data_IF_202103126671
#
_entry.id   IF_202103126671
#
_cell.length_a   1.000
_cell.length_b   1.000
_cell.length_c   1.000
_cell.angle_alpha   90.00
_cell.angle_beta   90.00
_cell.angle_gamma   90.00
#
_symmetry.space_group_name_H-M   'P 1'
#
loop_
_entity.id
_entity.type
_entity.pdbx_description
1 polymer ?
#
# COMPACT_ATOMS: atom_id res chain seq x y z
N UNK A 1 -6.68 0.43 -4.53
CA UNK A 1 -6.40 0.84 -5.81
C UNK A 1 -5.62 0.02 -6.32
N UNK A 2 -6.23 -0.95 -7.32
CA UNK A 2 -5.41 -2.15 -8.09
C UNK A 2 -4.05 -1.23 -8.72
N UNK A 3 -4.17 -0.10 -9.31
CA UNK A 3 -3.46 0.36 -10.31
C UNK A 3 -1.91 0.72 -9.90
N UNK A 4 -1.67 0.73 -8.42
CA UNK A 4 -0.38 0.54 -7.73
C UNK A 4 0.21 -0.64 -8.08
N UNK A 5 -0.40 -1.80 -8.32
CA UNK A 5 0.26 -3.15 -8.63
C UNK A 5 0.55 -3.58 -10.17
N UNK A 6 0.12 -2.42 -10.96
CA UNK A 6 0.79 -2.82 -12.36
C UNK A 6 2.37 -2.59 -12.00
N UNK A 7 2.95 -3.24 -13.31
CA UNK A 7 4.07 -2.25 -13.47
C UNK A 7 4.07 -0.91 -13.86
N UNK A 8 4.76 -0.04 -13.67
CA UNK A 8 4.67 1.48 -13.81
C UNK A 8 4.48 2.00 -15.07
N UNK A 9 5.11 1.16 -16.26
CA UNK A 9 5.45 1.70 -17.34
C UNK A 9 3.48 0.97 -17.83
N UNK A 10 2.87 0.44 -17.60
CA UNK A 10 1.91 0.34 -17.96
C UNK A 10 0.43 0.59 -17.18
N UNK A 11 0.93 1.40 -16.19
CA UNK A 11 -0.19 2.15 -15.35
C UNK A 11 -1.07 3.01 -16.37
N UNK A 12 -0.15 3.75 -16.69
CA UNK A 12 -0.64 4.99 -18.06
C UNK A 12 -2.00 4.16 -19.04
N UNK A 13 -1.16 3.25 -19.64
CA UNK A 13 -2.11 2.18 -20.71
C UNK A 13 -3.90 2.07 -20.20
N UNK A 14 -3.48 0.93 -19.17
CA UNK A 14 -4.53 -0.02 -18.02
C UNK A 14 -5.18 1.62 -17.78
N UNK A 15 -4.73 2.78 -17.36
CA UNK A 15 -5.71 4.20 -17.06
C UNK A 15 -6.62 4.02 -18.19
N UNK A 16 -6.10 4.45 -19.11
CA UNK A 16 -6.65 5.02 -20.72
C UNK A 16 -7.65 3.94 -20.96
N UNK A 17 -6.96 2.79 -21.31
CA UNK A 17 -7.98 1.46 -21.63
C UNK A 17 -9.54 0.87 -20.62
N UNK A 18 -9.44 1.90 -19.45
CA UNK A 18 -10.40 1.47 -18.34
C UNK A 18 -11.46 2.66 -18.08
N UNK A 19 -10.67 4.28 -18.87
CA UNK A 19 -11.51 5.36 -19.55
C UNK A 19 -12.27 4.83 -20.66
N UNK A 20 -11.79 4.31 -21.64
CA UNK A 20 -12.35 4.24 -23.35
C UNK A 20 -13.41 2.74 -23.01
N UNK A 21 -13.49 2.01 -21.79
CA UNK A 21 -15.04 0.94 -21.52
C UNK A 21 -15.91 1.47 -21.37
N UNK A 22 -16.73 0.91 -22.54
CA UNK A 22 -18.28 1.63 -22.55
C UNK A 22 -18.83 1.76 -21.37
N UNK A 23 -19.11 0.63 -20.38
CA UNK A 23 -19.39 0.38 -18.84
C UNK A 23 -18.99 1.67 -18.37
N UNK A 24 -17.65 1.81 -18.04
CA UNK A 24 -17.13 3.13 -17.56
C UNK A 24 -17.71 4.63 -18.21
N UNK A 25 -17.27 4.42 -19.56
CA UNK A 25 -18.16 5.93 -19.99
C UNK A 25 -19.60 6.18 -19.32
N UNK A 26 -20.19 5.46 -19.49
CA UNK A 26 -22.07 5.21 -19.57
C UNK A 26 -22.33 5.45 -17.73
N UNK A 27 -21.29 5.05 -16.83
CA UNK A 27 -21.05 5.24 -15.52
C UNK A 27 -20.68 6.82 -15.42
N UNK A 28 -19.67 7.52 -16.01
CA UNK A 28 -19.20 8.47 -16.14
C UNK A 28 -20.68 9.62 -16.36
N UNK A 29 -21.41 9.30 -17.36
CA UNK A 29 -22.53 10.03 -17.86
C UNK A 29 -23.81 9.55 -16.87
N UNK A 30 -24.11 9.22 -16.06
CA UNK A 30 -24.65 8.53 -15.24
C UNK A 30 -24.46 9.05 -13.63
N UNK A 31 -22.90 9.08 -13.47
CA UNK A 31 -22.43 10.28 -11.96
C UNK A 31 -21.16 10.71 -12.96
N UNK A 32 -21.84 12.10 -12.74
CA UNK A 32 -20.50 12.80 -13.03
C UNK A 32 -19.53 12.92 -12.24
N UNK A 33 -19.89 13.03 -10.87
CA UNK A 33 -18.67 12.99 -9.56
C UNK A 33 -17.77 12.13 -10.15
N UNK A 34 -17.85 10.91 -10.67
CA UNK A 34 -16.92 10.50 -11.30
C UNK A 34 -16.04 10.36 -12.52
N UNK A 35 -16.78 11.55 -13.14
CA UNK A 35 -15.57 11.95 -14.26
C UNK A 35 -14.92 12.84 -13.65
N UNK A 36 -15.38 13.42 -12.55
CA UNK A 36 -14.33 14.92 -11.69
C UNK A 36 -13.35 13.98 -11.30
N UNK A 37 -13.44 12.72 -10.36
CA UNK A 37 -12.68 12.21 -9.96
C UNK A 37 -11.18 11.55 -11.08
N UNK A 38 -11.79 11.16 -11.94
CA UNK A 38 -10.92 10.87 -13.15
C UNK A 38 -10.19 11.90 -13.52
N UNK A 39 -10.48 13.02 -13.73
CA UNK A 39 -9.72 14.38 -14.05
C UNK A 39 -8.77 14.30 -12.67
N UNK A 40 -9.48 14.49 -11.99
CA UNK A 40 -8.39 14.69 -10.22
C UNK A 40 -7.42 13.68 -10.46
N UNK A 41 -7.76 12.55 -10.49
CA UNK A 41 -6.32 11.88 -10.78
C UNK A 41 -5.44 11.37 -11.85
N UNK A 42 -5.92 12.15 -13.11
CA UNK A 42 -5.28 12.29 -14.31
C UNK A 42 -4.27 13.52 -13.92
N UNK A 43 -4.33 14.35 -13.22
CA UNK A 43 -4.08 15.69 -13.09
C UNK A 43 -2.94 15.66 -11.99
N UNK A 44 -3.26 15.00 -11.10
CA UNK A 44 -2.52 14.70 -9.66
C UNK A 44 -1.74 13.42 -10.18
N UNK A 45 -2.47 12.44 -10.21
CA UNK A 45 -1.15 11.05 -9.63
C UNK A 45 -1.10 10.22 -11.36
N UNK A 46 -1.21 11.30 -12.55
CA UNK A 46 -0.61 10.77 -13.90
C UNK A 46 0.21 11.61 -14.46
N UNK A 47 -0.04 13.05 -13.92
CA UNK A 47 0.58 13.76 -15.15
C UNK A 47 1.04 15.06 -14.12
N UNK A 48 0.66 14.94 -12.73
CA UNK A 48 0.95 15.95 -11.81
C UNK A 48 2.21 15.87 -11.09
N UNK A 49 2.10 16.74 -9.27
CA UNK A 49 2.56 16.37 -8.37
C UNK A 49 3.58 15.24 -7.90
N UNK A 50 2.49 14.04 -8.04
CA UNK A 50 2.35 12.71 -7.50
C UNK A 50 2.35 11.91 -8.81
N UNK A 51 3.95 11.48 -9.64
CA UNK A 51 3.71 10.69 -10.78
C UNK A 51 3.40 9.25 -10.49
N UNK A 52 3.21 8.33 -10.95
CA UNK A 52 2.81 6.62 -10.44
C UNK A 52 4.51 6.28 -9.78
N UNK A 53 5.41 6.92 -10.07
CA UNK A 53 6.54 6.28 -9.63
C UNK A 53 6.88 6.60 -7.69
N UNK A 54 6.08 7.36 -7.32
CA UNK A 54 5.56 7.91 -5.87
C UNK A 54 4.66 7.08 -5.36
N UNK A 55 3.70 6.62 -5.98
CA UNK A 55 2.33 5.61 -5.36
C UNK A 55 2.76 4.20 -5.78
N UNK A 56 3.47 4.00 -6.53
CA UNK A 56 3.27 2.03 -7.36
C UNK A 56 4.03 1.78 -6.34
N UNK A 57 3.66 0.60 -6.27
CA UNK A 57 3.85 -0.09 -5.23
C UNK A 57 4.28 -2.01 -5.85
N UNK A 58 4.23 -2.01 -7.44
CA UNK A 58 4.32 -3.06 -7.72
C UNK A 58 5.69 -3.65 -7.75
N UNK A 59 7.30 -3.27 -7.32
CA UNK A 59 8.26 -3.49 -6.87
C UNK A 59 8.67 -3.08 -5.44
N UNK A 60 7.82 -3.10 -4.75
CA UNK A 60 7.66 -2.83 -3.42
C UNK A 60 7.61 -3.89 -2.75
N UNK A 61 8.23 -4.27 -1.64
CA UNK A 61 7.99 -5.05 -0.89
C UNK A 61 6.89 -4.63 0.30
N UNK A 62 5.98 -5.25 0.80
CA UNK A 62 4.60 -5.43 1.48
C UNK A 62 4.61 -3.85 2.63
N UNK A 63 6.19 -4.85 3.25
CA UNK A 63 6.36 -3.34 4.93
C UNK A 63 6.69 -2.28 4.14
N UNK A 64 6.93 -1.81 3.05
CA UNK A 64 7.31 -0.86 2.30
C UNK A 64 6.90 0.16 1.23
N UNK A 65 5.12 -0.64 0.87
CA UNK A 65 4.00 -0.42 0.28
C UNK A 65 3.51 1.55 0.69
N UNK A 66 3.39 1.59 1.83
CA UNK A 66 2.71 2.78 2.50
C UNK A 66 3.61 3.21 3.80
N UNK A 67 3.06 4.24 4.25
CA UNK A 67 3.42 4.84 5.59
C UNK A 67 3.06 4.29 6.62
N UNK A 68 2.85 3.18 6.65
CA UNK A 68 2.51 1.97 7.57
C UNK A 68 3.30 2.24 8.94
N UNK A 69 4.68 2.26 8.63
CA UNK A 69 5.53 2.45 9.72
C UNK A 69 5.49 3.43 10.58
N UNK A 70 5.61 4.73 9.66
CA UNK A 70 5.18 5.56 10.39
C UNK A 70 3.63 5.70 11.13
N UNK A 71 2.84 5.29 10.50
CA UNK A 71 1.34 5.15 11.07
C UNK A 71 1.75 4.22 12.20
N UNK A 72 2.12 2.85 12.07
CA UNK A 72 2.03 2.17 12.60
C UNK A 72 2.66 2.18 14.44
N UNK A 73 3.73 3.14 13.94
CA UNK A 73 4.98 4.06 15.48
C UNK A 73 4.02 4.73 15.99
N UNK A 74 3.05 5.99 15.30
CA UNK A 74 2.41 6.89 15.65
C UNK A 74 1.08 5.95 16.28
N UNK A 75 0.65 4.87 16.08
CA UNK A 75 -0.53 3.99 16.31
C UNK A 75 -0.11 3.80 17.88
N UNK A 76 1.01 3.04 17.76
CA UNK A 76 1.51 2.36 19.43
C UNK A 76 2.00 3.33 19.97
N UNK A 77 2.63 4.49 19.85
CA UNK A 77 3.45 5.44 20.53
C UNK A 77 2.11 6.44 21.24
N UNK A 78 0.61 6.67 20.52
CA UNK A 78 -0.80 6.46 21.38
C UNK A 78 -1.17 5.91 22.18
N UNK A 79 -0.97 4.83 22.28
CA UNK A 79 -1.28 3.51 22.40
C UNK A 79 -0.38 3.66 23.94
N UNK A 80 0.88 3.61 23.69
CA UNK A 80 1.79 3.56 25.32
C UNK A 80 1.63 4.51 25.91
N UNK A 81 1.67 5.92 25.34
CA UNK A 81 0.73 7.07 26.29
C UNK A 81 -0.19 6.91 26.95
N UNK A 82 -1.23 6.77 26.10
CA UNK A 82 -2.19 6.69 26.28
C UNK A 82 -3.07 7.58 27.53
N UNK A 83 -2.88 8.56 26.96
CA UNK A 83 -3.30 10.08 27.68
C UNK A 83 -3.63 11.12 26.39
N UNK A 84 -3.98 11.93 26.23
CA UNK A 84 -4.32 13.24 25.73
C UNK A 84 -3.53 14.30 26.04
N UNK A 85 -3.70 14.24 26.87
CA UNK A 85 -2.66 15.35 27.81
C UNK A 85 -1.52 14.70 29.04
N UNK A 86 -0.49 14.42 28.40
CA UNK A 86 0.87 13.68 29.48
C UNK A 86 1.49 15.13 30.12
N UNK A 87 1.43 14.82 31.47
CA UNK A 87 2.36 15.86 31.57
C UNK A 87 3.83 15.61 31.27
N UNK A 88 4.80 16.41 31.49
CA UNK A 88 6.40 16.19 31.13
C UNK A 88 7.19 14.93 31.89
N UNK A 89 6.70 14.67 33.10
CA UNK A 89 7.13 13.61 33.59
C UNK A 89 7.00 12.48 33.34
N UNK A 90 5.75 12.66 32.86
CA UNK A 90 5.17 11.05 31.87
C UNK A 90 5.54 11.12 30.91
N UNK A 91 5.42 12.03 29.80
CA UNK A 91 5.58 11.20 28.71
C UNK A 91 7.35 11.15 28.17
N UNK A 92 8.03 11.76 29.76
CA UNK A 92 9.73 11.60 29.71
C UNK A 92 10.01 10.12 29.42
N UNK A 93 9.42 9.45 30.90
CA UNK A 93 9.34 8.11 31.25
C UNK A 93 8.68 7.44 29.80
N UNK A 94 7.69 7.19 29.47
CA UNK A 94 6.75 6.97 28.02
C UNK A 94 8.05 6.94 26.71
N UNK A 95 9.04 7.94 26.83
CA UNK A 95 9.82 8.48 26.05
C UNK A 95 10.70 7.16 25.82
N UNK A 96 11.32 6.99 27.37
CA UNK A 96 12.36 5.90 27.37
C UNK A 96 12.06 4.59 27.42
N UNK A 97 10.70 4.16 27.77
CA UNK A 97 9.83 3.06 27.78
C UNK A 97 10.00 2.70 25.94
N UNK A 98 10.37 3.53 24.91
CA UNK A 98 10.01 3.11 23.57
C UNK A 98 11.60 3.25 22.89
N UNK A 99 12.41 3.94 23.80
CA UNK A 99 13.79 3.70 23.25
C UNK A 99 14.45 2.72 23.92
N UNK A 100 13.75 2.03 24.89
CA UNK A 100 14.28 0.79 25.69
C UNK A 100 13.85 0.00 24.60
N UNK A 101 12.31 -0.20 23.91
CA UNK A 101 11.91 -1.32 23.04
C UNK A 101 12.60 -1.03 21.55
N UNK A 102 13.18 0.36 21.07
CA UNK A 102 14.08 0.39 20.06
C UNK A 102 15.15 -0.46 19.99
N UNK A 103 15.72 -0.07 21.17
CA UNK A 103 16.97 -0.46 21.43
C UNK A 103 17.27 -1.94 21.50
N UNK A 104 16.28 -2.51 21.85
CA UNK A 104 15.81 -4.11 22.10
C UNK A 104 15.72 -4.76 20.97
N UNK A 105 15.18 -4.12 19.72
CA UNK A 105 14.26 -4.93 18.48
C UNK A 105 15.85 -4.33 17.75
N UNK A 106 16.71 -3.22 17.91
CA UNK A 106 17.95 -3.01 17.36
C UNK A 106 19.14 -4.36 17.29
N UNK A 107 19.18 -4.51 18.80
CA UNK A 107 19.96 -5.51 19.00
C UNK A 107 19.69 -7.18 19.20
N UNK A 108 18.02 -7.42 18.56
CA UNK A 108 17.82 -8.55 18.24
C UNK A 108 17.89 -8.92 16.66
N UNK A 109 17.47 -8.20 16.18
CA UNK A 109 18.36 -7.72 14.55
C UNK A 109 19.81 -7.93 14.11
N UNK A 110 20.55 -7.42 15.30
CA UNK A 110 21.92 -7.57 14.99
C UNK A 110 22.22 -9.11 15.86
N UNK A 111 22.00 -9.64 16.39
CA UNK A 111 21.86 -11.08 16.79
C UNK A 111 22.04 -12.04 15.83
N UNK A 112 20.81 -11.62 15.06
CA UNK A 112 20.41 -12.35 13.87
C UNK A 112 19.05 -12.86 13.91
N UNK A 113 18.60 -12.74 15.14
CA UNK A 113 16.89 -12.76 15.42
C UNK A 113 15.98 -12.89 14.30
N UNK A 114 15.20 -13.79 13.89
CA UNK A 114 14.01 -13.91 13.37
C UNK A 114 13.18 -12.61 13.55
N UNK A 115 12.74 -11.83 12.86
CA UNK A 115 11.54 -10.88 13.05
C UNK A 115 9.93 -11.65 13.37
N UNK A 116 9.19 -11.16 14.12
CA UNK A 116 8.11 -11.42 14.67
C UNK A 116 7.34 -11.68 13.54
N UNK A 117 6.80 -12.97 13.28
CA UNK A 117 6.03 -13.72 12.57
C UNK A 117 4.73 -12.45 12.14
N UNK A 118 4.82 -12.38 10.78
CA UNK A 118 3.51 -11.90 10.75
C UNK A 118 2.19 -12.45 10.52
N UNK A 119 1.09 -11.72 10.66
CA UNK A 119 -0.24 -12.18 10.88
C UNK A 119 -0.61 -12.73 9.48
N UNK A 120 -1.13 -14.11 9.37
CA UNK A 120 -0.88 -15.07 8.84
C UNK A 120 -2.35 -14.89 7.29
N UNK A 121 -3.25 -13.69 7.54
CA UNK A 121 -3.93 -12.95 6.74
C UNK A 121 -2.80 -12.27 5.88
N UNK A 122 -1.63 -11.83 6.50
CA UNK A 122 -0.72 -10.56 5.12
C UNK A 122 0.32 -11.85 4.63
N UNK A 123 0.79 -12.63 5.61
CA UNK A 123 1.68 -13.83 4.75
C UNK A 123 0.75 -14.23 3.14
N UNK A 124 -0.53 -14.85 3.62
CA UNK A 124 -1.30 -15.51 2.56
C UNK A 124 -1.73 -14.01 1.40
N UNK A 125 -1.97 -12.89 1.90
CA UNK A 125 -1.95 -11.76 1.15
C UNK A 125 -0.56 -12.00 0.10
N UNK A 126 0.87 -11.96 0.46
CA UNK A 126 1.76 -11.62 0.28
C UNK A 126 2.38 -13.01 -0.97
N UNK A 127 1.71 -13.89 -0.40
CA UNK A 127 2.39 -14.94 -1.22
C UNK A 127 1.26 -15.14 -2.48
N UNK A 128 0.02 -14.37 -2.55
CA UNK A 128 -0.66 -14.31 -3.91
C UNK A 128 -0.40 -13.63 -4.45
N UNK A 129 0.06 -12.13 -4.41
CA UNK A 129 0.85 -10.96 -4.96
C UNK A 129 1.82 -11.72 -5.69
N UNK A 130 2.59 -12.24 -5.09
CA UNK A 130 4.32 -13.23 -5.53
C UNK A 130 3.88 -13.81 -6.52
N UNK A 131 2.99 -14.78 -6.54
CA UNK A 131 2.69 -15.85 -7.24
C UNK A 131 2.26 -15.28 -8.56
N UNK A 132 1.37 -13.86 -9.04
CA UNK A 132 0.79 -13.31 -9.78
C UNK A 132 1.76 -12.73 -10.40
N UNK A 133 2.30 -12.04 -9.53
CA UNK A 133 3.38 -11.24 -10.11
C UNK A 133 4.56 -12.32 -11.32
N UNK A 134 5.02 -13.58 -10.62
CA UNK A 134 6.06 -14.60 -11.22
C UNK A 134 5.56 -14.92 -12.66
N UNK A 135 3.85 -15.20 -12.11
CA UNK A 135 3.05 -16.01 -13.75
C UNK A 135 3.15 -14.80 -15.07
N UNK A 136 3.00 -13.70 -14.49
CA UNK A 136 2.55 -12.10 -15.33
C UNK A 136 4.54 -12.15 -15.77
N UNK A 137 5.51 -12.40 -15.22
CA UNK A 137 7.01 -12.07 -15.43
C UNK A 137 7.38 -13.39 -16.42
N UNK A 138 6.68 -14.16 -15.98
CA UNK A 138 6.89 -15.25 -16.83
C UNK A 138 6.30 -16.05 -18.52
N UNK A 139 5.16 -14.34 -19.11
CA UNK A 139 4.47 -14.59 -19.84
C UNK A 139 2.94 -15.78 -19.44
N UNK A 140 2.81 -16.29 -18.76
CA UNK A 140 1.39 -17.32 -18.51
C UNK A 140 -0.21 -16.59 -18.01
N UNK A 141 0.10 -15.22 -18.15
CA UNK A 141 -0.75 -14.35 -18.26
C UNK A 141 -0.90 -13.05 -18.91
N UNK A 142 -1.53 -12.38 -19.48
CA UNK A 142 -1.76 -11.38 -20.10
C UNK A 142 -1.77 -9.88 -19.03
N UNK A 143 -1.78 -8.97 -19.59
CA UNK A 143 -1.48 -7.54 -18.85
C UNK A 143 -2.79 -7.71 -18.26
N UNK A 144 -4.18 -8.01 -18.70
CA UNK A 144 -5.41 -7.99 -18.79
C UNK A 144 -6.03 -9.17 -17.22
N UNK A 145 -5.26 -9.84 -17.78
CA UNK A 145 -5.37 -11.33 -16.50
C UNK A 145 -5.09 -10.97 -15.37
N UNK A 146 -3.67 -10.64 -15.20
CA UNK A 146 -3.29 -10.87 -13.88
C UNK A 146 -3.61 -9.10 -13.66
N UNK A 147 -4.12 -8.22 -14.07
CA UNK A 147 -5.17 -6.88 -13.63
C UNK A 147 -6.53 -7.41 -12.81
N UNK A 148 -6.86 -8.17 -13.30
CA UNK A 148 -8.02 -8.33 -13.07
C UNK A 148 -7.69 -9.41 -11.43
N UNK A 149 -7.41 -10.58 -11.64
CA UNK A 149 -6.74 -11.56 -10.35
C UNK A 149 -6.04 -10.08 -9.44
N UNK A 150 -5.37 -9.03 -9.35
CA UNK A 150 -4.85 -8.01 -8.47
C UNK A 150 -5.93 -7.53 -8.18
N UNK A 151 -6.62 -7.12 -9.19
CA UNK A 151 -8.56 -6.23 -8.59
C UNK A 151 -8.87 -7.17 -7.64
N UNK A 152 -9.08 -8.81 -7.84
CA UNK A 152 -10.07 -9.83 -6.79
C UNK A 152 -9.21 -10.06 -5.38
N UNK A 153 -8.17 -9.67 -5.90
CA UNK A 153 -6.62 -9.95 -4.58
C UNK A 153 -6.75 -8.97 -3.73
N UNK A 154 -6.90 -7.61 -4.36
CA UNK A 154 -6.74 -6.65 -3.24
C UNK A 154 -8.13 -6.46 -2.57
N UNK A 155 -8.92 -6.23 -3.42
CA UNK A 155 -10.73 -6.19 -2.80
C UNK A 155 -10.51 -7.02 -1.57
N UNK A 156 -10.47 -8.38 -1.80
CA UNK A 156 -10.90 -9.38 -0.55
C UNK A 156 -10.05 -9.33 0.78
N UNK A 157 -9.09 -8.01 0.62
CA UNK A 157 -8.41 -8.03 2.21
C UNK A 157 -8.52 -6.84 2.66
N UNK A 158 -9.11 -5.84 1.81
CA UNK A 158 -9.81 -4.08 2.75
C UNK A 158 -10.88 -4.64 3.31
#
# INVERSE_FOLDING_TARGET
>A
MALAYLPVALVRQNYLFLRQRATTRLMCIRYPRLLQLFLYFERNYLNGQFPPACWNVYNRDMDNRTNNHVESFNRRWNATVGRVHPNLWYFLRKLRTEEKRGSLAIAATRRGDPPPPRKRKYRRLQERIDRLQQDYRRGRRTAVQYWEAMVYTVAQFH
#
